data_IF_475593495590
#
_entry.id   IF_475593495590
#
_cell.length_a   1.000
_cell.length_b   1.000
_cell.length_c   1.000
_cell.angle_alpha   90.00
_cell.angle_beta   90.00
_cell.angle_gamma   90.00
#
_symmetry.space_group_name_H-M   'P 1'
#
loop_
_entity.id
_entity.type
_entity.pdbx_description
1 polymer ?
#
# COMPACT_ATOMS: atom_id res chain seq x y z
N UNK A 1 36.98 -66.79 -55.81
CA UNK A 1 35.68 -67.62 -56.64
C UNK A 1 34.60 -66.92 -55.44
N UNK A 2 34.22 -65.98 -56.04
CA UNK A 2 32.84 -66.15 -56.42
C UNK A 2 32.27 -67.04 -55.15
N UNK A 3 31.10 -66.23 -54.64
CA UNK A 3 29.19 -66.64 -54.12
C UNK A 3 29.19 -65.02 -53.88
N UNK A 4 28.20 -64.73 -54.55
CA UNK A 4 26.88 -64.69 -54.65
C UNK A 4 26.28 -64.78 -53.53
N UNK A 5 25.36 -63.54 -52.78
CA UNK A 5 24.52 -63.15 -53.45
C UNK A 5 23.03 -63.11 -53.13
N UNK A 6 22.58 -62.15 -52.51
CA UNK A 6 20.67 -62.00 -52.16
C UNK A 6 20.30 -60.73 -51.80
N UNK A 7 19.94 -60.22 -52.59
CA UNK A 7 19.06 -58.66 -52.19
C UNK A 7 17.97 -59.13 -51.76
N UNK A 8 17.36 -59.13 -50.88
CA UNK A 8 16.12 -59.05 -49.61
C UNK A 8 15.51 -57.24 -49.50
N UNK A 9 14.54 -57.39 -49.93
CA UNK A 9 13.82 -55.64 -49.80
C UNK A 9 12.80 -56.43 -48.30
N UNK A 10 13.23 -55.42 -47.67
CA UNK A 10 12.25 -55.59 -46.40
C UNK A 10 12.00 -53.78 -46.80
N UNK A 11 10.33 -53.81 -46.61
CA UNK A 11 9.58 -52.70 -46.51
C UNK A 11 9.59 -52.72 -45.22
N UNK A 12 10.25 -51.44 -44.35
CA UNK A 12 9.44 -51.18 -43.43
C UNK A 12 8.69 -49.90 -42.99
N UNK A 13 7.53 -50.50 -42.48
CA UNK A 13 6.38 -49.10 -42.18
C UNK A 13 6.65 -48.43 -41.53
N UNK A 14 6.37 -47.12 -41.80
CA UNK A 14 5.83 -45.88 -40.51
C UNK A 14 4.95 -46.17 -40.20
N UNK A 15 5.27 -46.02 -38.54
CA UNK A 15 4.14 -46.38 -37.38
C UNK A 15 4.74 -45.23 -36.70
N UNK A 16 4.47 -43.78 -37.21
CA UNK A 16 3.89 -42.51 -35.62
C UNK A 16 3.99 -42.93 -34.87
N UNK A 17 4.65 -43.06 -33.87
CA UNK A 17 4.32 -43.15 -32.17
C UNK A 17 4.65 -41.80 -32.01
N UNK A 18 3.63 -40.59 -32.46
CA UNK A 18 3.65 -39.72 -32.08
C UNK A 18 2.82 -40.05 -30.88
N UNK A 19 2.75 -40.68 -29.64
CA UNK A 19 2.06 -40.14 -28.34
C UNK A 19 1.77 -38.78 -28.10
N UNK A 20 0.97 -38.05 -28.80
CA UNK A 20 -0.01 -36.64 -28.28
C UNK A 20 -0.50 -37.01 -27.08
N UNK A 21 -0.29 -37.61 -26.37
CA UNK A 21 -0.80 -37.56 -24.83
C UNK A 21 -0.81 -36.51 -23.58
N UNK A 22 -1.34 -35.89 -24.05
CA UNK A 22 -1.58 -34.30 -22.53
C UNK A 22 -1.73 -33.38 -23.24
N UNK A 23 -3.24 -33.31 -23.55
CA UNK A 23 -3.74 -31.66 -23.54
C UNK A 23 -3.31 -30.93 -21.74
N UNK A 24 -1.73 -30.72 -22.16
CA UNK A 24 -1.56 -29.95 -21.06
C UNK A 24 -2.22 -28.13 -20.98
N UNK A 25 -3.47 -28.17 -21.25
CA UNK A 25 -4.18 -27.13 -20.59
C UNK A 25 -3.62 -26.65 -19.33
N UNK A 26 -2.62 -25.50 -19.20
CA UNK A 26 -2.19 -25.20 -17.72
C UNK A 26 -3.35 -24.67 -16.61
N UNK A 27 -3.90 -25.34 -15.66
CA UNK A 27 -4.76 -24.74 -15.17
C UNK A 27 -5.03 -23.26 -15.20
N UNK A 28 -6.11 -23.30 -15.52
CA UNK A 28 -6.98 -21.53 -16.11
C UNK A 28 -6.63 -20.69 -14.36
N UNK A 29 -7.04 -21.63 -13.09
CA UNK A 29 -6.46 -20.82 -12.02
C UNK A 29 -5.36 -20.39 -11.26
N UNK A 30 -4.67 -21.00 -12.25
CA UNK A 30 -2.79 -20.15 -12.09
C UNK A 30 -2.87 -18.62 -12.70
N UNK A 31 -3.58 -18.48 -13.97
CA UNK A 31 -3.43 -17.33 -14.58
C UNK A 31 -4.36 -16.31 -13.84
N UNK A 32 -5.34 -16.45 -13.51
CA UNK A 32 -6.23 -15.85 -12.59
C UNK A 32 -7.27 -16.54 -11.46
N UNK A 33 -7.18 -15.71 -10.24
CA UNK A 33 -7.80 -16.35 -8.72
C UNK A 33 -8.24 -15.21 -7.64
N UNK A 34 -9.47 -15.81 -7.17
CA UNK A 34 -9.10 -14.93 -5.94
C UNK A 34 -9.20 -16.07 -4.94
N UNK A 35 -7.64 -15.55 -3.81
CA UNK A 35 -7.46 -16.81 -3.19
C UNK A 35 -7.50 -16.19 -1.46
N UNK A 36 -8.35 -16.47 -0.87
CA UNK A 36 -8.14 -16.12 0.70
C UNK A 36 -7.14 -16.89 1.91
N UNK A 37 -7.02 -15.91 2.56
CA UNK A 37 -5.50 -16.29 3.43
C UNK A 37 -5.97 -15.69 5.11
N UNK A 38 -5.56 -16.40 5.59
CA UNK A 38 -6.25 -16.51 7.12
C UNK A 38 -6.71 -17.86 8.12
N UNK A 39 -6.59 -17.91 9.48
CA UNK A 39 -6.76 -19.07 10.52
C UNK A 39 -8.22 -18.78 10.97
N UNK A 40 -8.66 -19.41 12.01
CA UNK A 40 -10.29 -18.93 12.81
C UNK A 40 -9.60 -17.17 13.26
N UNK A 41 -10.99 -16.89 13.23
CA UNK A 41 -11.09 -15.33 13.58
C UNK A 41 -10.66 -14.90 12.57
N UNK A 42 -10.81 -13.02 12.27
CA UNK A 42 -10.58 -12.12 11.32
C UNK A 42 -9.21 -12.07 11.25
N UNK A 43 -9.08 -12.27 9.40
CA UNK A 43 -7.86 -11.21 8.86
C UNK A 43 -8.29 -9.91 7.96
N UNK A 44 -7.31 -9.18 8.22
CA UNK A 44 -7.11 -7.77 7.31
C UNK A 44 -5.70 -8.09 6.62
N UNK A 45 -5.90 -7.54 5.35
CA UNK A 45 -4.97 -7.32 4.43
C UNK A 45 -4.38 -5.62 4.57
N UNK A 46 -3.20 -5.32 4.47
CA UNK A 46 -2.43 -4.76 5.00
C UNK A 46 -1.86 -3.44 3.66
N UNK A 47 -0.69 -4.69 3.23
CA UNK A 47 -0.26 -4.00 2.27
C UNK A 47 0.77 -5.62 1.80
N UNK A 48 1.48 -5.67 0.58
CA UNK A 48 2.30 -6.30 0.26
C UNK A 48 3.57 -6.30 -0.79
N UNK A 49 4.09 -7.00 -0.82
CA UNK A 49 5.73 -6.79 -1.66
C UNK A 49 5.51 -8.07 -2.36
N UNK A 50 6.47 -7.31 -4.21
CA UNK A 50 6.21 -8.51 -5.05
C UNK A 50 8.12 -9.01 -5.40
N UNK A 51 8.78 -9.51 -4.96
CA UNK A 51 9.88 -9.49 -5.39
C UNK A 51 9.67 -10.04 -6.73
N UNK A 52 11.47 -9.69 -6.91
CA UNK A 52 11.98 -10.30 -8.21
C UNK A 52 11.34 -11.77 -9.26
N UNK A 53 11.52 -12.39 -7.97
CA UNK A 53 11.22 -14.26 -8.48
C UNK A 53 9.43 -14.23 -8.66
N UNK A 54 8.88 -13.29 -8.47
CA UNK A 54 7.54 -13.30 -8.18
C UNK A 54 6.67 -13.88 -7.12
N UNK A 55 7.35 -14.40 -6.49
CA UNK A 55 7.09 -14.83 -5.05
C UNK A 55 6.51 -13.33 -4.42
N UNK A 56 4.77 -13.55 -3.62
CA UNK A 56 4.49 -12.00 -2.66
C UNK A 56 4.15 -12.36 -1.46
N UNK A 57 4.66 -11.44 -0.86
CA UNK A 57 4.75 -11.11 0.84
C UNK A 57 3.56 -10.14 1.04
N UNK A 58 2.28 -10.65 1.71
CA UNK A 58 1.36 -10.06 1.90
C UNK A 58 1.17 -9.61 3.63
N UNK A 59 1.24 -8.83 3.90
CA UNK A 59 1.45 -7.78 5.36
C UNK A 59 -0.56 -7.91 5.95
N UNK A 60 -0.78 -8.24 6.88
CA UNK A 60 -2.55 -8.19 7.18
C UNK A 60 -1.94 -8.49 8.86
N UNK A 61 -2.97 -7.94 9.76
CA UNK A 61 -3.44 -8.56 11.11
C UNK A 61 -4.17 -9.42 11.19
N UNK A 62 -4.31 -10.27 12.23
CA UNK A 62 -5.23 -11.48 12.69
C UNK A 62 -5.80 -10.88 13.93
N UNK A 63 -6.79 -11.42 14.30
CA UNK A 63 -7.83 -10.54 15.65
C UNK A 63 -8.77 -11.90 15.85
N UNK A 64 -8.44 -13.14 16.85
CA UNK A 64 -8.96 -14.08 17.39
C UNK A 64 -10.25 -13.49 18.60
N UNK A 65 -9.79 -12.52 19.11
CA UNK A 65 -10.47 -11.99 20.20
C UNK A 65 -10.77 -10.32 20.25
N UNK A 66 -11.94 -9.97 20.50
CA UNK A 66 -11.70 -8.21 20.89
C UNK A 66 -11.05 -7.61 21.12
N UNK A 67 -9.99 -6.86 20.58
CA UNK A 67 -9.54 -5.73 20.51
C UNK A 67 -7.64 -6.73 20.90
N UNK A 68 -8.15 -7.81 20.44
CA UNK A 68 -6.61 -8.64 20.33
C UNK A 68 -6.23 -8.76 18.78
N UNK A 69 -5.35 -7.48 18.26
CA UNK A 69 -4.75 -8.08 16.74
C UNK A 69 -3.49 -8.47 17.02
N UNK A 70 -3.00 -8.79 15.68
CA UNK A 70 -1.98 -9.82 16.09
C UNK A 70 -1.55 -9.30 14.22
N UNK A 71 0.17 -9.17 13.97
CA UNK A 71 0.54 -9.22 12.55
C UNK A 71 0.18 -10.80 12.59
N UNK A 72 -0.19 -10.52 11.10
CA UNK A 72 -0.45 -11.66 10.07
C UNK A 72 0.29 -11.99 8.82
N UNK A 73 1.15 -12.84 8.56
CA UNK A 73 2.20 -12.53 7.40
C UNK A 73 2.08 -13.53 6.71
N UNK A 74 2.00 -13.54 5.05
CA UNK A 74 1.88 -14.51 4.22
C UNK A 74 3.19 -14.62 3.38
N UNK A 75 3.68 -15.62 2.79
CA UNK A 75 4.61 -16.17 2.05
C UNK A 75 4.14 -16.77 0.72
N UNK A 76 3.74 -16.20 -0.54
CA UNK A 76 2.81 -17.28 -1.18
C UNK A 76 3.63 -16.81 -2.70
N UNK A 77 3.62 -18.11 -3.73
CA UNK A 77 4.45 -17.85 -4.72
C UNK A 77 3.59 -17.23 -5.91
N UNK A 78 3.76 -17.30 -7.19
CA UNK A 78 3.34 -16.43 -8.17
C UNK A 78 1.96 -17.08 -8.85
N UNK A 79 1.26 -18.00 -8.13
CA UNK A 79 -0.21 -18.48 -8.43
C UNK A 79 -0.84 -18.40 -7.36
N UNK A 80 -0.25 -17.87 -6.01
CA UNK A 80 -0.68 -17.61 -5.01
C UNK A 80 -0.77 -18.79 -3.98
N UNK A 81 -0.07 -19.81 -3.88
CA UNK A 81 0.13 -21.07 -2.88
C UNK A 81 1.10 -20.53 -1.80
N UNK A 82 0.57 -21.27 -0.95
CA UNK A 82 1.10 -20.58 0.31
C UNK A 82 2.55 -21.57 0.60
N UNK A 83 3.71 -20.20 0.51
CA UNK A 83 5.15 -21.17 0.99
C UNK A 83 5.06 -20.93 2.36
N UNK A 84 4.67 -19.69 3.17
CA UNK A 84 4.89 -19.96 4.71
C UNK A 84 3.82 -19.38 5.02
N UNK A 85 2.73 -19.48 6.30
CA UNK A 85 2.63 -17.95 6.99
C UNK A 85 2.94 -17.85 8.51
N UNK A 86 2.41 -17.38 9.42
CA UNK A 86 2.84 -16.30 10.06
C UNK A 86 2.08 -15.91 11.35
N UNK A 87 2.12 -15.90 12.50
CA UNK A 87 1.53 -14.79 13.58
C UNK A 87 2.69 -14.41 14.08
N UNK A 88 3.23 -13.06 14.51
CA UNK A 88 4.35 -12.59 15.36
C UNK A 88 4.06 -11.45 15.89
N UNK A 89 4.67 -10.89 16.61
CA UNK A 89 4.35 -9.89 17.92
C UNK A 89 3.51 -10.45 18.63
N UNK A 90 3.26 -9.41 19.40
CA UNK A 90 2.23 -9.66 21.02
C UNK A 90 0.74 -9.56 20.20
N UNK A 91 -0.25 -9.70 21.07
CA UNK A 91 -1.80 -9.15 21.00
C UNK A 91 -2.42 -8.09 20.35
N UNK A 92 -1.36 -7.24 20.76
CA UNK A 92 -1.80 -5.36 20.54
C UNK A 92 -0.64 -4.83 19.44
N UNK A 93 -0.63 -5.46 18.58
CA UNK A 93 0.30 -4.96 17.82
C UNK A 93 -0.53 -5.15 15.89
N UNK A 94 -0.97 -3.69 15.62
CA UNK A 94 -1.57 -3.73 14.32
C UNK A 94 -0.38 -3.69 13.20
N UNK A 95 -0.55 -4.34 12.08
CA UNK A 95 0.02 -4.12 11.06
C UNK A 95 0.05 -3.12 10.22
N UNK A 96 0.99 -2.13 9.69
CA UNK A 96 0.74 -0.81 9.17
C UNK A 96 1.39 -0.64 7.61
N UNK A 97 2.55 -0.85 7.71
CA UNK A 97 3.42 -1.39 6.18
C UNK A 97 4.47 -1.74 5.94
N UNK A 98 4.80 -2.61 4.70
CA UNK A 98 5.91 -3.36 4.73
C UNK A 98 6.56 -3.17 3.88
N UNK A 99 8.19 -2.81 3.92
CA UNK A 99 9.41 -2.67 2.80
C UNK A 99 10.08 -3.17 2.34
N UNK A 100 10.63 -3.58 1.43
CA UNK A 100 12.17 -4.26 1.24
C UNK A 100 13.30 -3.39 1.61
N UNK A 101 13.90 -3.98 2.71
CA UNK A 101 15.40 -3.38 2.49
C UNK A 101 16.55 -3.20 1.56
N UNK A 102 16.86 -2.03 1.15
CA UNK A 102 17.88 -1.59 -0.09
C UNK A 102 19.34 -1.56 0.23
N UNK A 103 19.66 -1.23 1.56
CA UNK A 103 20.60 -0.96 2.01
C UNK A 103 21.36 -1.13 3.35
N UNK A 104 22.14 -0.97 4.02
CA UNK A 104 22.80 -1.12 5.43
C UNK A 104 22.59 -2.44 6.01
N UNK A 105 22.89 -3.05 7.03
CA UNK A 105 23.34 -4.13 7.34
C UNK A 105 21.98 -5.21 7.56
N UNK A 106 20.64 -4.88 7.07
CA UNK A 106 19.53 -5.34 6.92
C UNK A 106 19.31 -5.52 5.46
N UNK A 107 19.86 -4.84 4.29
CA UNK A 107 19.88 -5.10 3.21
C UNK A 107 19.32 -6.59 2.54
N UNK A 108 18.22 -6.80 2.11
CA UNK A 108 17.52 -7.89 1.54
C UNK A 108 16.79 -8.76 2.48
N UNK A 109 16.29 -8.03 3.33
CA UNK A 109 15.39 -8.11 4.51
C UNK A 109 13.97 -7.27 4.19
N UNK A 110 13.19 -7.61 5.00
CA UNK A 110 11.87 -6.75 5.27
C UNK A 110 12.01 -6.04 6.00
N UNK A 111 11.12 -4.35 6.20
CA UNK A 111 10.88 -3.79 7.64
C UNK A 111 9.58 -3.79 7.87
N UNK A 112 9.02 -4.38 8.34
CA UNK A 112 7.77 -4.06 8.84
C UNK A 112 7.04 -2.50 9.89
N UNK A 113 6.11 -1.66 9.59
CA UNK A 113 5.78 -1.23 10.82
C UNK A 113 4.63 -1.38 11.00
N UNK A 114 4.55 -0.84 12.63
CA UNK A 114 3.55 -1.57 13.46
C UNK A 114 3.24 -0.27 13.86
N UNK A 115 1.43 -0.30 14.92
CA UNK A 115 0.97 0.40 15.64
C UNK A 115 0.80 -0.51 16.88
N UNK A 116 1.22 -0.24 17.99
CA UNK A 116 1.37 -1.34 19.47
C UNK A 116 0.33 -0.80 20.71
N UNK A 117 -0.72 -1.28 20.52
CA UNK A 117 -1.39 -0.30 22.04
C UNK A 117 -0.71 -0.65 22.89
N UNK A 118 -0.48 -0.14 24.00
CA UNK A 118 -0.36 0.25 25.06
C UNK A 118 -1.25 -0.87 26.09
N UNK A 119 -1.09 -1.94 26.62
CA UNK A 119 -2.03 -2.65 27.92
C UNK A 119 -2.32 -1.40 28.92
N UNK A 120 -1.44 -0.01 28.65
CA UNK A 120 -2.20 0.90 29.97
C UNK A 120 -2.48 1.86 29.67
N UNK A 121 -3.27 2.60 29.97
CA UNK A 121 -3.32 3.81 29.48
C UNK A 121 -4.07 4.58 28.06
N UNK A 122 -4.13 3.35 27.45
CA UNK A 122 -4.75 3.56 25.95
C UNK A 122 -3.88 4.53 25.03
N UNK A 123 -2.54 3.84 25.05
CA UNK A 123 -1.96 4.96 24.00
C UNK A 123 -1.37 4.16 23.09
N UNK A 124 -1.06 4.95 21.84
CA UNK A 124 -0.36 3.71 20.74
C UNK A 124 1.36 3.91 20.84
N UNK A 125 2.13 3.06 20.43
CA UNK A 125 3.42 3.23 19.97
C UNK A 125 3.53 2.93 18.50
N UNK A 126 4.75 3.26 17.83
CA UNK A 126 5.44 2.93 17.06
C UNK A 126 6.27 1.83 16.73
N UNK A 127 6.24 0.76 16.11
CA UNK A 127 7.22 -0.26 16.17
C UNK A 127 7.96 -0.50 14.95
N UNK A 128 9.22 -0.60 14.81
CA UNK A 128 9.55 -1.17 13.59
C UNK A 128 10.15 -2.75 13.84
N UNK A 129 9.69 -3.81 12.68
CA UNK A 129 10.46 -4.97 13.25
C UNK A 129 11.23 -5.36 11.67
N UNK A 130 12.26 -6.17 12.21
CA UNK A 130 13.12 -6.71 10.87
C UNK A 130 12.58 -7.96 10.75
N UNK A 131 12.36 -8.38 9.36
CA UNK A 131 12.29 -10.01 8.98
C UNK A 131 13.27 -10.21 7.98
N UNK A 132 13.41 -11.23 8.07
CA UNK A 132 14.51 -12.38 6.38
C UNK A 132 13.36 -12.61 5.56
N UNK A 133 13.99 -13.44 4.53
CA UNK A 133 13.09 -13.94 3.66
C UNK A 133 12.47 -14.90 3.81
N UNK A 134 12.29 -15.85 5.16
CA UNK A 134 11.42 -16.79 5.57
C UNK A 134 10.55 -16.32 6.75
N UNK A 135 10.99 -15.07 6.79
CA UNK A 135 9.64 -14.41 7.71
C UNK A 135 10.54 -14.46 9.38
N UNK A 136 11.62 -15.09 9.34
CA UNK A 136 12.35 -14.67 11.00
C UNK A 136 12.62 -13.62 11.37
N UNK A 137 12.24 -13.08 12.67
CA UNK A 137 12.73 -11.80 13.31
C UNK A 137 14.15 -11.80 13.56
N UNK A 138 14.82 -10.97 12.68
CA UNK A 138 16.09 -10.30 13.19
C UNK A 138 16.05 -9.32 14.03
N UNK A 139 15.80 -7.68 14.19
CA UNK A 139 15.61 -7.09 15.21
C UNK A 139 14.16 -6.29 15.48
N UNK A 140 14.29 -5.51 16.15
CA UNK A 140 13.05 -4.35 16.05
C UNK A 140 13.33 -3.23 16.99
N UNK A 141 13.18 -2.22 16.65
CA UNK A 141 12.94 -0.75 17.33
C UNK A 141 11.60 -0.67 17.76
N UNK A 142 10.81 0.11 19.29
CA UNK A 142 10.01 0.52 19.56
C UNK A 142 10.20 2.24 20.19
N UNK A 143 9.36 3.28 19.19
CA UNK A 143 9.09 4.86 19.54
C UNK A 143 8.07 5.09 20.40
N UNK A 144 8.17 5.40 21.55
CA UNK A 144 7.49 6.10 22.43
C UNK A 144 7.77 7.19 23.17
N UNK A 145 7.54 8.26 21.93
CA UNK A 145 7.90 9.45 23.24
C UNK A 145 7.07 10.69 23.32
N UNK A 146 5.64 9.99 22.70
CA UNK A 146 4.53 10.89 23.15
C UNK A 146 3.39 10.39 23.65
N UNK A 147 2.20 10.83 24.03
CA UNK A 147 1.28 10.15 24.51
C UNK A 147 0.67 8.82 23.95
N UNK A 148 0.24 9.32 22.20
CA UNK A 148 -0.04 8.06 21.38
C UNK A 148 0.71 9.01 20.22
N UNK A 149 1.03 7.92 19.04
CA UNK A 149 1.48 8.22 17.76
C UNK A 149 1.27 7.13 16.99
N UNK A 150 0.95 7.20 15.53
CA UNK A 150 0.51 6.09 14.45
C UNK A 150 1.47 6.34 13.51
N UNK A 151 2.21 5.48 13.25
CA UNK A 151 2.79 5.19 12.25
C UNK A 151 1.82 4.73 11.22
N UNK A 152 1.91 5.81 9.62
CA UNK A 152 1.15 5.20 8.64
C UNK A 152 1.99 4.25 7.53
N UNK A 153 3.41 5.09 6.96
CA UNK A 153 4.38 4.53 6.17
C UNK A 153 5.36 4.58 7.01
N UNK A 154 6.59 3.22 6.55
CA UNK A 154 7.82 3.47 6.42
C UNK A 154 8.58 3.05 5.27
N UNK A 155 9.99 3.90 5.09
CA UNK A 155 10.20 3.87 3.65
C UNK A 155 11.84 3.68 4.03
N UNK A 156 12.04 2.90 3.24
CA UNK A 156 13.74 2.40 3.82
C UNK A 156 14.30 3.76 2.85
N UNK A 157 15.68 3.99 3.73
CA UNK A 157 16.45 5.18 2.67
C UNK A 157 18.11 4.39 1.97
N UNK A 158 18.41 5.42 1.14
CA UNK A 158 19.64 4.76 0.09
C UNK A 158 21.01 4.85 1.19
N UNK A 159 20.42 5.28 2.44
CA UNK A 159 22.15 5.52 3.14
C UNK A 159 21.63 3.93 4.50
N UNK A 160 20.93 3.01 4.14
CA UNK A 160 20.78 2.10 5.02
C UNK A 160 19.24 2.13 6.25
N UNK A 161 19.10 3.55 6.40
CA UNK A 161 18.16 4.11 7.37
C UNK A 161 16.73 3.27 7.18
N UNK A 162 16.10 4.33 8.14
CA UNK A 162 14.54 3.95 7.90
C UNK A 162 13.44 5.89 8.30
N UNK A 163 12.31 5.90 7.46
CA UNK A 163 11.81 7.03 8.03
C UNK A 163 10.46 6.77 8.12
N UNK A 164 9.43 6.73 9.04
CA UNK A 164 8.35 6.44 9.68
C UNK A 164 7.68 7.90 9.63
N UNK A 165 6.19 7.99 8.75
CA UNK A 165 5.43 8.98 8.21
C UNK A 165 4.23 8.45 9.60
N UNK A 166 3.11 9.69 9.64
CA UNK A 166 2.09 9.64 10.33
C UNK A 166 1.38 10.95 10.80
N UNK A 167 1.09 10.19 12.37
CA UNK A 167 0.59 11.28 12.96
C UNK A 167 1.05 11.11 14.55
N UNK A 168 0.95 12.11 15.36
CA UNK A 168 0.50 11.93 17.01
C UNK A 168 -1.20 12.46 16.95
N UNK A 169 -0.93 12.05 18.12
CA UNK A 169 -2.09 12.72 19.34
C UNK A 169 -2.17 13.13 20.81
N UNK A 170 -3.09 13.81 21.18
CA UNK A 170 -2.30 15.17 22.09
C UNK A 170 -1.85 14.62 23.22
N UNK A 171 -0.66 15.38 23.33
CA UNK A 171 0.45 16.35 22.84
C UNK A 171 1.75 16.26 23.35
N UNK A 172 2.93 16.76 22.63
CA UNK A 172 4.20 16.84 23.42
C UNK A 172 4.64 18.34 23.04
N UNK A 173 4.06 19.49 22.20
CA UNK A 173 4.65 20.85 22.52
C UNK A 173 3.57 21.29 22.71
N UNK A 174 3.87 22.18 24.23
CA UNK A 174 3.39 22.60 24.89
C UNK A 174 3.16 24.69 24.10
N UNK A 175 2.65 24.96 23.08
CA UNK A 175 2.70 25.53 22.66
C UNK A 175 0.86 26.39 23.01
N UNK A 176 1.23 27.71 24.38
CA UNK A 176 0.39 28.28 24.89
C UNK A 176 -1.37 28.57 25.19
N UNK A 177 -1.96 29.48 25.43
CA UNK A 177 -3.64 29.37 25.99
C UNK A 177 -4.30 29.65 23.94
N UNK A 178 -4.29 28.35 23.48
CA UNK A 178 -4.98 28.41 22.07
C UNK A 178 -6.10 26.90 22.17
N UNK A 179 -7.42 26.97 21.03
CA UNK A 179 -8.57 26.92 21.90
C UNK A 179 -8.31 25.30 21.16
N UNK A 180 -9.13 24.55 21.96
CA UNK A 180 -9.46 22.86 22.33
C UNK A 180 -9.91 22.05 20.85
N UNK A 181 -9.31 22.12 19.86
CA UNK A 181 -9.68 21.65 18.27
C UNK A 181 -8.23 20.90 17.89
N UNK A 182 -7.32 21.62 17.95
CA UNK A 182 -6.20 21.04 17.22
C UNK A 182 -5.70 19.47 18.13
N UNK A 183 -5.83 18.10 17.04
CA UNK A 183 -6.00 16.75 17.51
C UNK A 183 -4.97 16.27 17.11
N UNK A 184 -3.95 16.48 15.82
CA UNK A 184 -3.01 15.79 15.79
C UNK A 184 -1.80 16.23 14.56
N UNK A 185 -0.30 15.87 15.24
CA UNK A 185 0.75 16.63 14.40
C UNK A 185 1.25 15.51 13.56
N UNK A 186 2.23 16.28 12.90
CA UNK A 186 2.88 15.42 11.57
C UNK A 186 3.56 14.42 12.53
N UNK A 187 3.71 13.17 12.34
CA UNK A 187 4.72 12.21 12.87
C UNK A 187 5.91 12.46 11.50
N UNK A 188 7.00 12.26 12.41
CA UNK A 188 8.21 11.81 11.21
C UNK A 188 9.48 11.36 12.06
N UNK A 189 9.79 10.42 12.21
CA UNK A 189 11.01 10.07 12.83
C UNK A 189 11.77 9.33 11.84
N UNK A 190 13.52 9.26 12.37
CA UNK A 190 14.24 8.86 11.17
C UNK A 190 15.45 8.07 12.27
N UNK A 191 15.25 6.50 11.96
CA UNK A 191 16.46 5.43 12.37
C UNK A 191 17.83 5.26 11.50
N UNK A 192 18.83 5.58 12.17
CA UNK A 192 19.82 4.77 10.82
C UNK A 192 19.56 3.45 10.69
N UNK A 193 20.39 3.04 10.32
CA UNK A 193 20.31 0.94 9.18
C UNK A 193 19.94 0.16 10.47
N UNK A 194 20.90 0.38 11.81
CA UNK A 194 21.15 -0.53 12.77
C UNK A 194 20.35 -0.11 13.91
N UNK A 195 18.75 0.77 13.40
CA UNK A 195 17.93 1.12 14.29
C UNK A 195 17.89 2.19 15.76
N UNK A 196 19.15 2.96 15.71
CA UNK A 196 19.08 3.99 16.25
C UNK A 196 18.29 5.01 16.23
N UNK A 197 17.75 5.33 16.87
CA UNK A 197 17.22 7.17 16.65
C UNK A 197 18.25 8.34 16.19
N UNK A 198 17.72 9.03 15.26
CA UNK A 198 18.68 9.95 14.85
C UNK A 198 18.07 11.20 15.15
N UNK A 199 19.19 12.16 14.70
CA UNK A 199 18.60 13.65 14.95
C UNK A 199 18.22 13.99 13.36
N UNK A 200 16.90 14.66 13.36
CA UNK A 200 15.95 14.61 12.21
C UNK A 200 15.07 16.24 12.35
N UNK A 201 14.76 16.74 11.27
CA UNK A 201 13.76 17.71 11.25
C UNK A 201 12.52 16.95 11.58
N UNK A 202 11.80 17.08 12.39
CA UNK A 202 10.99 17.32 12.58
C UNK A 202 9.31 17.72 12.76
N UNK A 203 10.30 19.42 12.39
CA UNK A 203 9.16 20.06 12.28
C UNK A 203 8.93 20.53 10.30
N UNK A 204 8.26 19.52 9.93
CA UNK A 204 8.12 20.16 8.54
C UNK A 204 6.82 21.36 8.66
N UNK A 205 6.36 22.10 9.67
CA UNK A 205 5.18 22.46 9.68
C UNK A 205 4.02 22.09 10.71
N UNK A 206 2.98 22.75 11.66
CA UNK A 206 2.72 24.24 11.17
C UNK A 206 1.16 24.27 11.84
N UNK A 207 0.61 24.87 12.51
CA UNK A 207 -1.24 25.13 13.14
C UNK A 207 -1.75 24.55 12.25
N UNK A 208 -2.27 23.40 12.67
CA UNK A 208 -3.31 22.54 11.94
C UNK A 208 -3.14 20.80 12.21
N UNK A 209 -4.36 20.00 12.12
CA UNK A 209 -3.95 18.87 11.82
C UNK A 209 -3.66 18.36 10.79
N UNK A 210 -2.65 17.40 10.98
CA UNK A 210 -1.73 16.94 9.97
C UNK A 210 -1.59 15.16 9.75
N UNK A 211 -1.69 14.45 8.81
CA UNK A 211 -1.63 12.70 8.49
C UNK A 211 -0.41 12.41 7.44
N UNK A 212 0.61 12.74 8.13
CA UNK A 212 2.19 12.23 7.31
C UNK A 212 1.32 11.14 6.26
N UNK A 213 1.74 10.82 4.92
CA UNK A 213 1.27 9.87 4.21
C UNK A 213 2.58 8.71 3.76
N UNK A 214 3.67 9.86 2.71
CA UNK A 214 4.51 9.27 2.31
C UNK A 214 6.07 9.84 1.87
N UNK A 215 7.03 9.54 2.07
CA UNK A 215 8.73 9.91 2.44
C UNK A 215 8.88 9.53 0.98
N UNK A 216 9.97 10.61 0.05
CA UNK A 216 10.80 9.97 -0.81
C UNK A 216 12.08 10.32 -0.69
N UNK A 217 13.23 9.17 -0.58
CA UNK A 217 14.08 9.30 -0.40
C UNK A 217 15.14 9.73 -1.96
N UNK A 218 15.23 11.15 -2.00
CA UNK A 218 15.66 11.50 -3.30
C UNK A 218 17.32 11.16 -3.67
N UNK A 219 18.14 12.16 -2.28
CA UNK A 219 19.53 12.12 -2.43
C UNK A 219 19.84 13.12 -1.03
N UNK A 220 20.63 12.64 -0.27
CA UNK A 220 21.08 13.35 0.39
C UNK A 220 20.24 14.80 1.22
N UNK A 221 20.56 15.63 0.05
CA UNK A 221 19.85 16.74 -0.03
C UNK A 221 18.87 17.54 -0.58
N UNK A 222 17.81 16.36 -1.16
CA UNK A 222 16.78 16.59 -1.49
C UNK A 222 15.63 15.36 -1.30
N UNK A 223 14.57 16.02 -0.81
CA UNK A 223 13.76 15.07 -0.08
C UNK A 223 12.06 15.45 -0.29
N UNK A 224 11.68 14.46 -0.63
CA UNK A 224 10.03 14.77 -1.02
C UNK A 224 9.18 13.96 0.43
N UNK A 225 8.10 14.73 0.33
CA UNK A 225 6.97 14.70 1.57
C UNK A 225 5.86 14.32 0.82
N UNK A 226 4.70 13.60 1.67
CA UNK A 226 3.35 13.85 0.91
C UNK A 226 2.30 13.87 2.67
N UNK A 227 1.58 14.03 2.26
CA UNK A 227 0.20 14.45 3.57
C UNK A 227 -0.70 14.78 3.52
N UNK A 228 -1.62 14.90 3.74
CA UNK A 228 -2.97 16.31 3.94
C UNK A 228 -3.33 16.78 5.75
N UNK A 229 -3.35 18.14 5.55
CA UNK A 229 -3.83 18.55 6.37
C UNK A 229 -5.13 19.47 6.48
N UNK A 230 -5.78 20.23 7.79
CA UNK A 230 -6.97 20.73 7.56
C UNK A 230 -6.54 23.02 7.37
N UNK A 231 -4.62 22.95 7.50
CA UNK A 231 -4.42 24.39 7.46
C UNK A 231 -5.41 25.06 6.65
N UNK A 232 -5.94 25.83 6.72
CA UNK A 232 -6.60 27.02 5.78
C UNK A 232 -5.62 27.81 5.10
N UNK A 233 -6.01 27.65 3.89
CA UNK A 233 -5.32 28.62 2.80
C UNK A 233 -6.25 29.60 2.29
N UNK A 234 -4.96 30.77 1.80
CA UNK A 234 -5.90 31.71 1.51
C UNK A 234 -7.15 31.88 0.32
N UNK A 235 -7.76 31.77 1.11
CA UNK A 235 -9.54 31.66 0.24
C UNK A 235 -10.59 31.05 0.90
N UNK A 236 -9.95 30.24 1.47
CA UNK A 236 -11.06 29.67 2.67
C UNK A 236 -11.09 30.18 4.21
N UNK A 237 -10.88 31.35 4.09
CA UNK A 237 -11.22 31.77 5.25
C UNK A 237 -12.61 32.13 5.24
N UNK A 238 -13.75 32.28 4.70
CA UNK A 238 -15.40 31.91 5.19
C UNK A 238 -15.74 30.96 5.37
N UNK A 239 -14.91 29.34 5.26
CA UNK A 239 -15.64 28.18 5.57
C UNK A 239 -15.85 28.00 7.13
N UNK A 240 -16.96 28.24 7.40
CA UNK A 240 -17.27 28.60 9.05
C UNK A 240 -17.02 27.33 10.14
N UNK A 241 -17.23 26.09 9.29
CA UNK A 241 -17.02 24.98 10.59
C UNK A 241 -16.68 23.97 9.91
N UNK A 242 -15.82 23.22 8.54
CA UNK A 242 -15.58 22.01 8.81
C UNK A 242 -13.89 21.92 8.25
N UNK A 243 -13.38 21.42 8.61
CA UNK A 243 -11.99 20.64 8.71
C UNK A 243 -12.00 20.30 7.33
N UNK A 244 -11.06 21.45 6.25
CA UNK A 244 -11.15 21.44 5.11
C UNK A 244 -9.63 20.49 4.54
N UNK A 245 -9.71 19.76 4.74
CA UNK A 245 -8.29 19.09 4.60
C UNK A 245 -7.85 19.24 2.97
N UNK A 246 -6.76 19.65 3.02
CA UNK A 246 -5.99 19.33 1.39
C UNK A 246 -5.11 18.52 1.68
N UNK A 247 -5.07 18.24 0.15
CA UNK A 247 -3.76 17.17 -0.26
C UNK A 247 -1.87 18.13 0.12
N UNK A 248 -1.40 17.55 0.86
CA UNK A 248 -0.14 18.64 0.77
C UNK A 248 0.77 17.92 0.59
N UNK A 249 2.04 18.71 -0.06
CA UNK A 249 2.99 18.26 -0.76
C UNK A 249 4.03 19.15 -0.40
N UNK A 250 5.24 18.46 0.30
CA UNK A 250 6.48 19.20 0.66
C UNK A 250 7.55 18.72 -0.24
N UNK A 251 8.61 19.82 -0.12
CA UNK A 251 9.64 19.38 -1.07
C UNK A 251 10.72 20.00 -0.12
N UNK A 252 12.08 19.25 0.08
CA UNK A 252 12.77 19.77 1.02
C UNK A 252 14.40 19.91 -0.28
N UNK A 253 14.69 20.62 -0.16
CA UNK A 253 16.09 20.80 -0.65
C UNK A 253 17.28 21.57 -0.31
N UNK A 254 18.29 21.16 0.04
CA UNK A 254 19.45 22.15 0.60
C UNK A 254 18.76 23.01 1.75
N UNK A 255 18.15 22.04 2.83
CA UNK A 255 17.30 22.90 3.49
C UNK A 255 16.43 23.45 3.39
N UNK A 256 16.13 24.51 1.92
CA UNK A 256 15.02 24.99 2.04
C UNK A 256 13.53 24.05 1.58
N UNK A 257 12.74 24.60 2.18
CA UNK A 257 11.27 23.85 2.07
C UNK A 257 10.37 24.31 1.17
N UNK A 258 9.54 23.91 0.38
CA UNK A 258 8.78 24.36 -0.57
C UNK A 258 7.19 23.40 -0.21
N UNK A 259 6.16 24.37 -0.05
CA UNK A 259 4.60 23.68 -0.10
C UNK A 259 3.91 24.14 -1.60
N UNK A 260 3.31 22.73 -1.78
CA UNK A 260 2.35 22.75 -2.19
C UNK A 260 0.89 21.92 -1.92
N UNK A 261 -0.13 22.47 -2.21
CA UNK A 261 -1.57 22.21 -1.53
C UNK A 261 -2.47 21.78 -2.96
N UNK A 262 -3.44 20.43 -2.80
CA UNK A 262 -4.28 20.21 -4.19
C UNK A 262 -5.28 20.08 -2.84
N UNK A 263 -6.66 21.09 -3.27
CA UNK A 263 -7.67 21.58 -2.52
C UNK A 263 -8.65 22.59 -2.78
N UNK A 264 -9.79 22.55 -1.99
CA UNK A 264 -10.78 24.07 -1.85
C UNK A 264 -11.73 24.11 -1.44
N UNK A 265 -12.38 24.92 -1.00
CA UNK A 265 -13.33 25.12 -0.08
C UNK A 265 -14.97 24.29 -0.45
N UNK A 266 -15.42 23.75 -0.56
CA UNK A 266 -15.83 22.84 -1.19
C UNK A 266 -16.24 21.75 -0.66
N UNK A 267 -14.65 20.83 -0.76
CA UNK A 267 -14.77 19.14 -0.16
C UNK A 267 -13.30 19.19 0.34
N UNK A 268 -13.34 18.09 1.19
CA UNK A 268 -12.00 17.76 1.96
C UNK A 268 -11.28 16.47 1.18
N UNK A 269 -10.26 17.46 0.56
CA UNK A 269 -9.63 16.10 0.25
C UNK A 269 -8.53 15.42 1.07
N UNK A 270 -8.56 14.21 1.34
CA UNK A 270 -7.39 13.37 2.28
C UNK A 270 -6.92 12.18 1.54
N UNK A 271 -5.87 12.17 1.18
CA UNK A 271 -4.44 11.76 0.58
C UNK A 271 -4.49 10.39 1.34
N UNK A 272 -4.88 9.07 0.75
CA UNK A 272 -4.56 7.46 1.11
C UNK A 272 -3.28 7.34 0.58
N UNK A 273 -2.74 7.64 -0.94
CA UNK A 273 -1.55 6.91 -1.29
C UNK A 273 -0.47 8.02 -2.18
N UNK A 274 0.29 7.79 -2.34
CA UNK A 274 0.82 8.10 -3.48
C UNK A 274 2.35 7.37 -3.70
N UNK A 275 2.21 7.33 -5.22
CA UNK A 275 3.27 6.33 -5.42
C UNK A 275 4.04 6.97 -6.79
N UNK A 276 5.49 6.48 -6.96
CA UNK A 276 6.31 6.90 -8.00
C UNK A 276 5.80 6.50 -9.26
N UNK A 277 6.38 6.69 -10.46
CA UNK A 277 6.69 6.16 -12.03
C UNK A 277 7.86 6.46 -12.48
N UNK A 278 8.32 5.49 -13.63
CA UNK A 278 10.05 5.62 -13.64
C UNK A 278 10.21 6.57 -14.27
N UNK A 279 8.98 7.74 -15.05
CA UNK A 279 9.19 8.99 -15.33
C UNK A 279 10.26 10.12 -14.36
N UNK A 280 10.08 9.71 -13.10
CA UNK A 280 10.35 10.90 -12.04
C UNK A 280 8.62 11.00 -11.28
N UNK A 281 7.51 11.10 -12.01
CA UNK A 281 6.53 11.52 -12.04
C UNK A 281 6.06 10.78 -10.60
N UNK A 282 4.97 11.33 -9.91
CA UNK A 282 3.86 10.89 -9.02
C UNK A 282 2.20 10.71 -9.12
N UNK A 283 2.11 10.20 -8.41
CA UNK A 283 0.64 9.75 -8.39
C UNK A 283 0.54 10.07 -6.76
N UNK A 284 -0.69 10.67 -6.71
CA UNK A 284 -1.59 10.84 -5.89
C UNK A 284 -2.70 10.43 -5.89
N UNK A 285 -3.00 9.71 -4.63
CA UNK A 285 -5.32 9.48 -4.47
C UNK A 285 -5.31 9.25 -3.19
N UNK A 286 -6.31 9.70 -3.37
CA UNK A 286 -7.37 10.26 -2.26
C UNK A 286 -8.82 10.28 -2.36
N UNK A 287 -9.06 10.55 -1.25
CA UNK A 287 -10.97 11.19 -1.48
C UNK A 287 -11.39 12.13 -0.95
N UNK A 288 -11.86 12.88 -1.78
CA UNK A 288 -13.05 14.20 -1.93
C UNK A 288 -14.09 14.32 -1.20
N UNK A 289 -14.81 14.33 -0.14
CA UNK A 289 -15.59 14.66 0.71
C UNK A 289 -16.60 15.85 0.39
N UNK A 290 -17.65 15.74 -0.25
CA UNK A 290 -18.57 17.44 -0.30
C UNK A 290 -18.81 17.47 0.72
N UNK A 291 -19.57 19.06 1.07
CA UNK A 291 -20.55 18.99 1.93
C UNK A 291 -22.22 17.99 2.75
N UNK A 292 -22.17 17.86 1.35
CA UNK A 292 -23.63 16.76 1.69
C UNK A 292 -22.93 15.41 2.11
N UNK A 293 -21.45 15.38 2.38
CA UNK A 293 -21.01 13.73 2.88
C UNK A 293 -20.56 12.83 1.35
N UNK A 294 -21.01 13.57 0.16
CA UNK A 294 -20.50 12.94 -1.42
C UNK A 294 -19.02 12.50 -1.26
N UNK A 295 -18.53 11.16 -1.75
CA UNK A 295 -17.07 11.08 -1.61
C UNK A 295 -16.79 10.30 -3.07
N UNK A 296 -15.83 10.95 -3.69
CA UNK A 296 -15.53 10.61 -4.98
C UNK A 296 -14.07 10.44 -4.60
N UNK A 297 -13.02 9.56 -6.01
CA UNK A 297 -11.85 9.84 -6.18
C UNK A 297 -11.06 10.65 -6.97
N UNK A 298 -10.06 11.60 -5.62
CA UNK A 298 -9.21 12.54 -6.30
C UNK A 298 -7.57 11.77 -7.08
N UNK A 299 -7.36 11.76 -8.03
CA UNK A 299 -6.24 11.43 -8.33
C UNK A 299 -5.51 12.94 -8.67
N UNK A 300 -4.25 12.96 -8.29
CA UNK A 300 -3.37 14.04 -8.19
C UNK A 300 -1.77 13.96 -9.04
N UNK A 301 -1.41 14.42 -9.85
CA UNK A 301 -0.24 14.17 -10.83
C UNK A 301 0.95 15.11 -10.24
N UNK A 302 1.84 14.81 -9.81
CA UNK A 302 2.90 15.58 -9.06
C UNK A 302 4.10 15.34 -10.10
N UNK A 303 5.00 16.40 -10.74
CA UNK A 303 6.06 16.14 -11.32
C UNK A 303 7.52 17.08 -11.49
N UNK A 304 8.37 16.78 -12.00
CA UNK A 304 9.76 17.33 -11.86
C UNK A 304 9.66 18.21 -10.66
N UNK A 305 9.85 17.98 -10.03
CA UNK A 305 10.34 19.67 -8.92
C UNK A 305 9.15 19.49 -7.73
N UNK A 306 8.15 17.98 -7.64
CA UNK A 306 7.35 17.96 -6.71
C UNK A 306 6.05 19.16 -6.97
N UNK A 307 6.15 19.29 -8.40
CA UNK A 307 4.86 20.22 -8.54
C UNK A 307 3.65 19.62 -8.91
N UNK A 308 2.40 20.35 -8.54
CA UNK A 308 1.40 19.72 -9.40
C UNK A 308 0.99 20.25 -10.76
N UNK A 309 0.75 19.03 -11.23
CA UNK A 309 0.79 19.49 -13.09
C UNK A 309 -0.95 19.42 -12.75
N UNK A 310 -2.12 17.84 -12.51
CA UNK A 310 -3.16 18.14 -13.24
C UNK A 310 -3.45 16.62 -11.72
N UNK A 311 -5.03 17.37 -11.73
CA UNK A 311 -5.73 16.72 -10.76
C UNK A 311 -7.44 16.40 -11.26
N UNK A 312 -7.40 15.13 -10.85
CA UNK A 312 -9.40 14.55 -11.18
C UNK A 312 -9.89 13.72 -10.31
N UNK A 313 -11.04 14.41 -10.23
CA UNK A 313 -12.03 13.70 -9.23
C UNK A 313 -13.17 13.33 -10.12
N UNK A 314 -13.02 11.83 -9.58
CA UNK A 314 -14.07 10.62 -10.96
C UNK A 314 -14.95 9.64 -10.03
N UNK A 315 -16.19 9.66 -9.91
CA UNK A 315 -17.02 8.32 -9.64
C UNK A 315 -17.27 8.62 -7.92
N UNK A 316 -18.93 9.35 -7.73
CA UNK A 316 -19.39 9.47 -7.39
C UNK A 316 -19.57 8.15 -6.29
N UNK A 317 -20.00 7.86 -5.02
CA UNK A 317 -19.55 6.94 -4.23
C UNK A 317 -18.33 5.83 -4.09
N UNK A 318 -17.84 6.73 -3.93
CA UNK A 318 -15.68 5.78 -4.44
C UNK A 318 -15.34 6.43 -3.37
N UNK A 319 -13.99 5.78 -2.76
CA UNK A 319 -12.67 5.90 -1.59
C UNK A 319 -11.55 5.70 -2.33
N UNK A 320 -10.78 6.43 -2.42
CA UNK A 320 -9.17 6.05 -2.83
C UNK A 320 -8.60 5.15 -2.00
N UNK A 321 -7.75 4.28 -2.46
CA UNK A 321 -6.98 3.71 -1.16
C UNK A 321 -5.44 3.52 -1.73
N UNK A 322 -5.34 2.85 -2.91
CA UNK A 322 -3.51 2.51 -3.12
C UNK A 322 -3.89 2.65 -4.71
N UNK A 323 -2.11 2.85 -4.59
CA UNK A 323 -1.90 2.66 -6.27
C UNK A 323 -1.12 2.22 -6.45
N UNK A 324 -0.38 2.29 -7.97
CA UNK A 324 1.22 1.23 -8.41
C UNK A 324 1.30 1.81 -9.80
N UNK A 325 2.48 2.02 -9.58
CA UNK A 325 2.93 2.36 -11.22
C UNK A 325 3.32 0.70 -12.33
N UNK A 326 2.69 0.62 -12.94
CA UNK A 326 3.09 -0.27 -13.99
C UNK A 326 4.11 0.26 -15.24
N UNK A 327 4.11 1.26 -15.55
CA UNK A 327 4.57 1.83 -16.67
C UNK A 327 5.18 3.28 -16.39
N UNK A 328 5.48 4.15 -17.54
CA UNK A 328 5.84 5.60 -17.55
C UNK A 328 4.41 6.14 -17.56
N UNK A 329 4.53 6.63 -16.18
CA UNK A 329 2.97 7.45 -16.01
C UNK A 329 1.34 7.03 -16.59
N UNK A 330 1.89 5.54 -16.62
CA UNK A 330 0.67 4.36 -16.12
C UNK A 330 0.35 3.65 -14.74
N UNK A 331 -0.73 3.89 -14.59
CA UNK A 331 -0.92 3.27 -13.28
C UNK A 331 -2.28 2.09 -12.57
N UNK A 332 -2.20 1.68 -11.68
CA UNK A 332 -3.19 0.88 -11.35
C UNK A 332 -3.45 1.52 -9.55
N UNK A 333 -5.07 1.31 -9.86
CA UNK A 333 -5.44 2.03 -8.16
C UNK A 333 -6.49 1.13 -7.94
N UNK A 334 -6.71 1.23 -6.80
CA UNK A 334 -7.65 0.58 -5.96
C UNK A 334 -7.89 1.58 -5.16
N UNK A 335 -9.59 0.91 -4.85
CA UNK A 335 -10.66 2.45 -4.02
C UNK A 335 -11.48 1.15 -3.48
N UNK A 336 -12.65 1.91 -2.85
CA UNK A 336 -13.44 1.18 -2.47
C UNK A 336 -14.82 1.78 -2.71
N UNK A 337 -15.92 1.06 -3.53
CA UNK A 337 -16.94 1.02 -4.15
C UNK A 337 -18.05 1.29 -3.19
N UNK A 338 -18.48 2.30 -2.73
CA UNK A 338 -19.85 2.73 -1.38
C UNK A 338 -21.13 2.41 -2.67
N UNK A 339 -21.88 1.41 -1.41
CA UNK A 339 -23.05 0.64 -1.85
C UNK A 339 -24.32 1.15 -1.03
N UNK A 340 -25.20 1.08 -1.48
CA UNK A 340 -26.30 1.12 -0.13
C UNK A 340 -26.20 0.30 0.96
N UNK A 341 -26.72 0.96 2.20
CA UNK A 341 -26.34 0.34 3.65
C UNK A 341 -24.71 0.69 3.85
N UNK A 342 -24.06 1.59 3.41
CA UNK A 342 -22.74 1.88 3.51
C UNK A 342 -21.88 0.49 3.60
N UNK A 343 -22.08 -0.60 3.09
CA UNK A 343 -21.18 -1.44 2.62
C UNK A 343 -19.85 -0.93 1.41
N UNK A 344 -19.19 -1.59 1.51
CA UNK A 344 -17.99 -1.88 0.07
C UNK A 344 -17.83 -3.17 -0.49
N UNK A 345 -17.79 -2.85 -2.12
CA UNK A 345 -16.89 -3.32 -2.69
C UNK A 345 -15.27 -3.26 -2.83
N UNK A 346 -14.44 -3.88 -3.23
CA UNK A 346 -12.85 -3.49 -3.51
C UNK A 346 -12.88 -2.92 -5.48
N UNK A 347 -12.70 -1.78 -5.55
CA UNK A 347 -12.66 -1.42 -7.14
C UNK A 347 -11.31 -0.83 -7.47
N UNK A 348 -11.05 -1.63 -8.62
CA UNK A 348 -9.85 -1.83 -9.47
C UNK A 348 -9.85 -0.99 -10.50
N UNK A 349 -8.91 0.01 -11.14
CA UNK A 349 -8.59 0.74 -12.08
C UNK A 349 -7.56 0.81 -12.99
N UNK A 350 -7.15 0.76 -14.40
CA UNK A 350 -6.12 0.96 -15.03
C UNK A 350 -6.11 2.99 -15.43
N UNK A 351 -5.56 3.53 -14.95
CA UNK A 351 -5.39 4.90 -15.50
C UNK A 351 -4.50 5.03 -16.25
N UNK A 352 -4.34 5.99 -17.10
CA UNK A 352 -3.44 6.32 -18.36
C UNK A 352 -2.96 7.41 -18.02
N UNK A 353 -1.81 7.95 -18.56
CA UNK A 353 -1.04 9.29 -18.57
C UNK A 353 -1.88 10.85 -18.14
N UNK A 354 -2.89 10.56 -18.90
CA UNK A 354 -4.04 11.73 -18.79
C UNK A 354 -5.31 11.72 -17.46
N UNK A 355 -4.44 10.73 -17.00
CA UNK A 355 -5.68 10.63 -15.58
C UNK A 355 -6.99 9.69 -16.44
N UNK A 356 -7.02 9.33 -17.54
CA UNK A 356 -8.60 8.80 -17.35
C UNK A 356 -8.65 7.80 -17.33
N UNK A 357 -9.81 6.56 -17.01
CA UNK A 357 -9.81 5.57 -16.89
C UNK A 357 -9.88 4.75 -17.86
N UNK A 358 -8.68 3.79 -18.25
CA UNK A 358 -9.05 2.85 -19.66
C UNK A 358 -10.13 1.40 -19.48
N UNK A 359 -9.92 0.79 -18.02
CA UNK A 359 -10.09 -0.15 -17.52
C UNK A 359 -11.01 0.14 -16.56
N UNK A 360 -12.05 -0.93 -16.00
CA UNK A 360 -12.16 -0.54 -14.32
C UNK A 360 -12.97 -1.86 -14.09
N UNK A 361 -13.03 -2.47 -12.42
CA UNK A 361 -14.00 -3.74 -11.97
C UNK A 361 -14.27 -3.59 -10.75
N UNK A 362 -14.95 -4.28 -10.15
CA UNK A 362 -15.19 -4.39 -8.87
C UNK A 362 -15.21 -6.08 -8.44
N UNK A 363 -14.77 -6.48 -7.07
CA UNK A 363 -14.67 -7.71 -6.11
C UNK A 363 -15.87 -7.41 -4.49
N UNK A 364 -16.53 -8.13 -4.60
CA UNK A 364 -17.26 -8.25 -2.92
C UNK A 364 -18.46 -8.76 -3.91
N UNK A 365 -19.15 -9.12 -2.24
CA UNK A 365 -20.58 -10.20 -2.46
C UNK A 365 -21.48 -8.89 -2.18
N UNK A 366 -22.72 -9.27 -2.36
CA UNK A 366 -23.69 -7.86 -2.55
C UNK A 366 -24.13 -7.71 -1.23
N UNK A 367 -23.47 -9.01 0.11
CA UNK A 367 -24.09 -7.84 1.32
C UNK A 367 -23.17 -7.95 2.33
N UNK A 368 -21.41 -8.31 1.72
CA UNK A 368 -20.66 -8.30 2.18
C UNK A 368 -19.78 -6.60 2.76
N UNK A 369 -18.95 -6.30 3.83
CA UNK A 369 -17.98 -5.42 4.16
C UNK A 369 -16.88 -5.69 3.13
N UNK A 370 -16.27 -5.60 1.90
CA UNK A 370 -15.26 -5.80 1.36
C UNK A 370 -14.72 -4.32 0.96
N UNK A 371 -13.02 -4.32 1.61
CA UNK A 371 -12.33 -3.20 1.33
C UNK A 371 -10.94 -3.35 0.36
N UNK A 372 -10.37 -2.64 -0.56
CA UNK A 372 -8.81 -2.87 -1.12
C UNK A 372 -8.06 -2.44 -0.26
N UNK A 373 -6.86 -3.31 0.22
CA UNK A 373 -6.13 -2.54 0.84
C UNK A 373 -4.66 -1.52 0.07
N UNK A 374 -4.40 -2.86 -1.04
CA UNK A 374 -2.83 -2.57 -1.40
C UNK A 374 -3.26 -2.84 -3.41
N UNK A 375 -2.23 -2.84 -3.96
CA UNK A 375 -2.33 -2.71 -5.45
C UNK A 375 -0.60 -3.42 -6.27
N UNK A 376 -0.33 -3.61 -7.11
CA UNK A 376 0.47 -4.44 -7.61
C UNK A 376 0.92 -5.00 -8.43
N UNK A 377 1.93 -4.71 -9.28
CA UNK A 377 2.47 -5.84 -10.70
C UNK A 377 3.08 -7.07 -10.61
N UNK A 378 2.92 -7.98 -11.26
CA UNK A 378 4.06 -8.93 -11.35
C UNK A 378 5.06 -8.72 -12.29
N UNK A 379 6.06 -9.81 -11.75
CA UNK A 379 7.15 -9.18 -13.77
C UNK A 379 6.48 -9.73 -14.59
N UNK A 380 5.76 -10.39 -14.88
CA UNK A 380 4.89 -10.90 -15.61
C UNK A 380 3.75 -9.98 -16.50
N UNK A 381 3.40 -8.64 -15.77
CA UNK A 381 2.17 -8.17 -16.06
C UNK A 381 1.11 -8.32 -15.34
N UNK A 382 0.69 -9.21 -14.66
CA UNK A 382 -0.13 -9.64 -13.74
C UNK A 382 -0.69 -8.92 -12.99
N UNK A 383 -1.55 -8.23 -13.01
CA UNK A 383 -2.24 -7.79 -11.69
C UNK A 383 -2.28 -8.22 -10.34
N UNK A 384 -2.44 -7.96 -9.02
CA UNK A 384 -2.50 -7.97 -7.92
C UNK A 384 -3.08 -7.29 -6.92
N UNK A 385 -4.53 -7.40 -6.71
CA UNK A 385 -5.43 -6.36 -5.82
C UNK A 385 -4.84 -7.33 -4.40
N UNK A 386 -4.84 -6.45 -3.34
CA UNK A 386 -5.23 -7.02 -1.96
C UNK A 386 -6.00 -6.33 -1.33
N UNK A 387 -7.02 -7.24 -0.74
CA UNK A 387 -8.01 -6.60 0.27
C UNK A 387 -8.26 -7.33 1.43
N UNK A 388 -9.29 -6.93 2.13
CA UNK A 388 -10.17 -7.81 2.94
C UNK A 388 -11.35 -7.99 2.61
N UNK A 389 -12.06 -9.19 2.74
CA UNK A 389 -13.32 -9.73 2.06
C UNK A 389 -14.09 -10.59 3.45
N UNK A 390 -15.63 -10.71 3.20
CA UNK A 390 -16.10 -11.22 4.33
C UNK A 390 -16.33 -12.60 3.96
N UNK A 391 -16.20 -13.40 4.62
CA UNK A 391 -16.61 -14.90 4.00
C UNK A 391 -17.30 -15.58 5.42
N UNK A 392 -18.76 -16.03 5.38
CA UNK A 392 -19.38 -16.84 6.38
C UNK A 392 -19.06 -16.43 7.90
N UNK A 393 -19.33 -14.90 7.99
CA UNK A 393 -19.38 -14.16 9.20
C UNK A 393 -17.70 -13.65 9.65
N UNK A 394 -16.42 -14.03 9.08
CA UNK A 394 -15.22 -13.79 9.35
C UNK A 394 -14.81 -12.88 7.96
N UNK A 395 -14.02 -11.90 8.76
CA UNK A 395 -12.88 -11.48 7.23
C UNK A 395 -12.14 -12.18 7.18
N UNK A 396 -11.46 -12.19 5.81
CA UNK A 396 -10.13 -12.69 4.99
C UNK A 396 -9.71 -11.89 4.22
N UNK A 397 -8.31 -12.26 4.05
CA UNK A 397 -7.15 -11.71 3.01
C UNK A 397 -7.64 -12.17 2.20
N UNK A 398 -8.19 -11.53 0.92
CA UNK A 398 -8.22 -11.31 -0.33
C UNK A 398 -7.02 -11.15 -1.09
N UNK A 399 -6.50 -12.10 -1.65
CA UNK A 399 -5.35 -11.52 -3.01
C UNK A 399 -6.20 -12.10 -4.19
N UNK A 400 -6.12 -10.96 -4.97
CA UNK A 400 -7.07 -10.99 -6.46
C UNK A 400 -6.02 -10.89 -7.17
N UNK A 401 -6.03 -12.12 -8.39
CA UNK A 401 -4.96 -12.08 -9.46
C UNK A 401 -5.77 -11.80 -10.81
N UNK A 402 -5.32 -10.94 -11.63
CA UNK A 402 -5.89 -10.53 -12.83
C UNK A 402 -5.29 -10.92 -13.84
N UNK A 403 -5.35 -10.67 -15.40
CA UNK A 403 -4.06 -10.60 -16.59
C UNK A 403 -3.67 -9.16 -16.45
N UNK A 404 -2.29 -9.08 -17.48
CA UNK A 404 -2.29 -7.80 -17.64
C UNK A 404 -3.28 -6.72 -18.19
N UNK A 405 -4.17 -7.06 -18.66
CA UNK A 405 -5.50 -6.28 -19.70
C UNK A 405 -6.63 -6.07 -18.63
N UNK A 406 -6.21 -6.57 -17.57
CA UNK A 406 -7.73 -6.40 -16.24
C UNK A 406 -8.42 -7.50 -16.45
N UNK A 407 -8.19 -7.97 -17.25
CA UNK A 407 -9.47 -9.56 -17.07
C UNK A 407 -9.04 -10.21 -16.42
N UNK A 408 -10.29 -10.93 -16.04
CA UNK A 408 -10.40 -12.22 -14.67
C UNK A 408 -10.79 -12.71 -15.36
N UNK A 409 -10.89 -12.84 -17.04
CA UNK A 409 -11.19 -14.75 -17.71
C UNK A 409 -10.40 -14.95 -18.74
#
# INVERSE_FOLDING_TARGET
MKSRGLLLNLLFICIGLSCDTGNNVEPVFKEHFIKYYGEDGDQDGRDLIVNADGTILILGSTQVAPQQRRIFLVKANSAGDIIWQKRMGTAFEDARDIELVTAGPFAGNFVILTNTRKPIGDSTLVKLIIIDQTGNKQDSVEYNAWQSQYGYSVTTTSDGGFIVTGNTSPEAFNDGPMAVTDLSDLLSIRFDGNLNLTTWPTDFGGEGDIMGIKYFDISPTEHYFAAYTDKLLSGELNVISLYDYNFWFNKVKDNVRTDFFEGGAATAERMSWITSSPSGAYLAIGTTTSTSGDQSILLTKVINGFTLSESKSFSSGFQGVHACSYGVNRYLIVGNQIRPGNTRNIWLAKVNPALDIEFQTSFGGESTDDRASAVAELPNGDILVLGTMNLINQDKIALIKLKPDGSFE
#
